data_IF_895722961379
#
_entry.id   IF_895722961379
#
_cell.length_a   1.000
_cell.length_b   1.000
_cell.length_c   1.000
_cell.angle_alpha   90.00
_cell.angle_beta   90.00
_cell.angle_gamma   90.00
#
_symmetry.space_group_name_H-M   'P 1'
#
loop_
_entity.id
_entity.type
_entity.pdbx_description
1 polymer ?
#
# COMPACT_ATOMS: atom_id res chain seq x y z
N UNK A 1 -4.90 -10.46 12.17
CA UNK A 1 -4.18 -11.64 11.43
C UNK A 1 -4.90 -12.28 10.67
N UNK A 2 -4.12 -12.81 9.84
CA UNK A 2 -4.77 -13.49 8.22
C UNK A 2 -4.11 -15.17 8.36
N UNK A 3 -4.97 -15.91 7.43
CA UNK A 3 -3.85 -17.56 7.07
C UNK A 3 -2.56 -17.02 6.85
N UNK A 4 -2.39 -16.01 5.85
CA UNK A 4 -1.04 -15.56 5.00
C UNK A 4 -0.27 -14.72 5.74
N UNK A 5 -0.88 -14.07 6.78
CA UNK A 5 -0.01 -13.28 8.17
C UNK A 5 -0.20 -12.94 9.29
N UNK A 6 0.77 -12.85 10.43
CA UNK A 6 0.33 -12.52 11.52
C UNK A 6 0.57 -11.57 12.15
N UNK A 7 0.97 -10.52 10.88
CA UNK A 7 0.85 -8.88 11.12
C UNK A 7 -0.43 -8.48 11.16
N UNK A 8 -0.54 -6.99 11.96
CA UNK A 8 -1.79 -6.42 12.14
C UNK A 8 -1.41 -4.82 12.08
N UNK A 9 -2.16 -4.16 11.64
CA UNK A 9 -2.51 -2.88 11.89
C UNK A 9 -3.72 -2.43 12.97
N UNK A 10 -3.48 -1.75 13.83
CA UNK A 10 -4.20 -1.08 14.57
C UNK A 10 -4.40 0.37 14.24
N UNK A 11 -5.78 0.44 14.19
CA UNK A 11 -6.46 1.76 13.93
C UNK A 11 -6.98 2.07 15.10
N UNK A 12 -6.79 3.58 15.65
CA UNK A 12 -7.55 4.36 16.60
C UNK A 12 -8.18 5.53 16.49
N UNK A 13 -9.19 5.78 16.91
CA UNK A 13 -10.39 6.42 16.62
C UNK A 13 -10.36 7.87 18.29
N UNK A 14 -10.25 8.40 18.05
CA UNK A 14 -9.85 9.50 19.18
C UNK A 14 -11.78 9.95 19.73
N UNK A 15 -12.24 9.67 20.84
CA UNK A 15 -13.91 10.06 20.92
C UNK A 15 -14.05 11.67 20.79
N UNK A 16 -14.58 12.12 19.99
CA UNK A 16 -15.02 12.98 19.94
C UNK A 16 -13.83 14.26 18.88
N UNK A 17 -13.10 13.41 18.06
CA UNK A 17 -12.67 14.13 17.62
C UNK A 17 -13.21 14.32 15.95
N UNK A 18 -13.19 15.66 15.57
CA UNK A 18 -13.90 15.87 14.25
C UNK A 18 -12.97 16.23 13.03
N UNK A 19 -11.79 16.37 13.36
CA UNK A 19 -10.68 17.09 12.69
C UNK A 19 -9.73 16.13 12.07
N UNK A 20 -9.03 16.00 10.89
CA UNK A 20 -8.71 15.28 10.12
C UNK A 20 -7.30 15.32 10.91
N UNK A 21 -6.66 14.04 11.26
CA UNK A 21 -5.35 13.97 11.72
C UNK A 21 -3.88 14.57 10.80
N UNK A 22 -3.38 15.42 11.93
CA UNK A 22 -1.81 16.06 11.25
C UNK A 22 -1.24 14.76 10.78
N UNK A 23 -0.59 14.20 9.70
CA UNK A 23 0.23 13.28 9.15
C UNK A 23 1.42 13.48 9.68
N UNK A 24 2.07 15.05 9.40
CA UNK A 24 3.82 15.14 9.49
C UNK A 24 4.21 14.97 8.27
N UNK A 25 5.79 14.77 8.49
CA UNK A 25 6.75 14.02 7.52
C UNK A 25 7.35 13.15 7.98
N UNK A 26 7.62 12.33 9.06
CA UNK A 26 8.61 11.56 9.48
C UNK A 26 7.88 10.20 9.24
N UNK A 27 6.53 10.20 9.20
CA UNK A 27 6.26 8.67 8.80
C UNK A 27 5.70 8.78 7.38
N UNK A 28 6.56 7.76 6.40
CA UNK A 28 6.71 6.98 4.77
C UNK A 28 5.24 6.66 4.68
N UNK A 29 5.47 5.30 4.59
CA UNK A 29 4.26 4.64 4.61
C UNK A 29 4.20 3.16 5.18
N UNK A 30 2.85 2.23 5.04
CA UNK A 30 2.98 1.28 5.11
C UNK A 30 2.98 -0.21 3.62
N UNK A 31 3.12 -1.02 4.12
CA UNK A 31 3.26 -1.76 2.27
C UNK A 31 3.18 -3.00 2.33
N UNK A 32 2.34 -3.62 1.66
CA UNK A 32 1.18 -4.94 1.57
C UNK A 32 1.88 -5.75 0.46
N UNK A 33 2.03 -7.17 0.55
CA UNK A 33 2.65 -7.33 -0.34
C UNK A 33 1.17 -8.40 -1.73
N UNK A 34 1.37 -8.77 -2.48
CA UNK A 34 0.51 -9.30 -3.63
C UNK A 34 1.07 -9.94 -4.52
N UNK A 35 0.24 -11.50 -5.33
CA UNK A 35 1.02 -12.21 -6.09
C UNK A 35 0.82 -11.55 -7.07
N UNK A 36 -0.24 -11.02 -7.86
CA UNK A 36 -0.30 -10.15 -8.62
C UNK A 36 -0.86 -8.79 -8.85
N UNK A 37 -0.14 -7.86 -9.21
CA UNK A 37 -0.41 -6.43 -9.20
C UNK A 37 -0.98 -5.97 -9.98
N UNK A 38 -1.13 -6.66 -11.16
CA UNK A 38 -1.79 -5.93 -12.01
C UNK A 38 -3.41 -6.20 -12.04
N UNK A 39 -3.67 -7.51 -11.38
CA UNK A 39 -4.77 -7.48 -11.27
C UNK A 39 -5.26 -7.05 -10.11
N UNK A 40 -4.67 -6.82 -8.83
CA UNK A 40 -4.92 -5.99 -7.81
C UNK A 40 -4.80 -4.22 -8.30
N UNK A 41 -4.06 -3.69 -9.00
CA UNK A 41 -4.27 -2.16 -9.84
C UNK A 41 -5.63 -2.67 -9.93
N UNK A 42 -6.35 -3.09 -11.15
CA UNK A 42 -7.56 -3.10 -11.75
C UNK A 42 -8.58 -3.31 -10.80
N UNK A 43 -8.48 -3.89 -9.68
CA UNK A 43 -9.53 -4.26 -8.94
C UNK A 43 -9.63 -3.17 -7.53
N UNK A 44 -8.36 -2.53 -7.41
CA UNK A 44 -8.69 -1.05 -6.98
C UNK A 44 -9.30 -0.07 -7.46
N UNK A 45 -8.69 0.33 -8.77
CA UNK A 45 -9.43 0.81 -9.46
C UNK A 45 -11.08 0.59 -10.18
N UNK A 46 -11.13 -0.26 -9.93
CA UNK A 46 -12.85 -0.58 -10.05
C UNK A 46 -13.59 -0.34 -8.74
N UNK A 47 -13.55 -0.38 -8.00
CA UNK A 47 -13.06 0.26 -6.63
C UNK A 47 -13.68 1.56 -6.66
N UNK A 48 -12.83 2.39 -7.19
CA UNK A 48 -12.80 3.74 -7.52
C UNK A 48 -11.87 4.45 -6.46
N UNK A 49 -10.84 3.90 -6.09
CA UNK A 49 -9.78 4.08 -5.29
C UNK A 49 -8.67 4.72 -5.84
N UNK A 50 -8.84 4.84 -7.06
CA UNK A 50 -7.80 5.82 -8.10
C UNK A 50 -6.14 5.16 -7.87
N UNK A 51 -5.76 4.04 -8.07
CA UNK A 51 -4.63 3.65 -7.69
C UNK A 51 -3.39 4.26 -8.64
N UNK A 52 -2.53 4.91 -7.96
CA UNK A 52 -1.29 5.58 -8.82
C UNK A 52 -0.73 4.46 -9.92
N UNK A 53 -0.01 4.94 -10.71
CA UNK A 53 0.19 4.26 -11.73
C UNK A 53 1.23 2.89 -11.56
N UNK A 54 1.10 2.16 -11.46
CA UNK A 54 2.05 1.07 -11.49
C UNK A 54 3.84 1.41 -12.01
N UNK A 55 4.95 1.35 -11.01
CA UNK A 55 6.21 1.47 -11.59
C UNK A 55 6.62 0.40 -11.19
N UNK A 56 7.66 0.36 -12.00
CA UNK A 56 8.81 -0.70 -12.02
C UNK A 56 10.19 0.21 -11.90
N UNK A 57 10.79 -0.76 -10.94
CA UNK A 57 12.28 -0.61 -10.97
C UNK A 57 13.19 -1.42 -11.42
N UNK A 58 13.92 -1.05 -12.30
CA UNK A 58 15.12 -2.06 -12.91
C UNK A 58 16.28 -2.02 -12.61
N UNK A 59 17.15 -3.15 -12.26
CA UNK A 59 18.42 -2.52 -11.85
C UNK A 59 19.75 -3.61 -13.32
N UNK A 60 20.55 -3.32 -13.79
CA UNK A 60 21.08 -4.10 -15.11
C UNK A 60 20.32 -5.36 -15.48
N UNK A 61 19.49 -5.00 -16.24
CA UNK A 61 18.04 -5.57 -16.87
C UNK A 61 17.24 -7.36 -15.98
N UNK A 62 17.97 -6.84 -14.34
CA UNK A 62 16.94 -7.32 -13.61
C UNK A 62 15.93 -6.92 -13.20
N UNK A 63 14.09 -6.99 -12.45
CA UNK A 63 13.34 -6.82 -11.97
C UNK A 63 13.85 -6.48 -10.58
N UNK A 64 13.90 -5.52 -10.43
CA UNK A 64 13.94 -5.41 -8.31
C UNK A 64 12.65 -4.92 -7.62
N UNK A 65 11.76 -4.28 -8.34
CA UNK A 65 10.96 -3.93 -7.47
C UNK A 65 9.49 -3.72 -8.58
N UNK A 66 8.07 -3.75 -8.39
CA UNK A 66 7.19 -3.29 -9.00
C UNK A 66 5.79 -3.16 -8.24
N UNK A 67 5.38 -2.25 -8.14
CA UNK A 67 4.47 -1.64 -7.31
C UNK A 67 3.64 -0.59 -7.63
N UNK A 68 2.68 -0.10 -6.86
CA UNK A 68 1.71 1.54 -6.93
C UNK A 68 1.40 1.67 -5.73
N UNK A 69 0.95 3.21 -5.49
CA UNK A 69 0.56 3.68 -4.26
C UNK A 69 -0.94 3.93 -4.79
N UNK A 70 -1.57 3.82 -2.95
CA UNK A 70 -3.08 4.11 -2.85
C UNK A 70 -2.78 5.31 -1.64
N UNK A 71 -3.63 6.04 -1.69
CA UNK A 71 -4.17 7.07 -0.06
C UNK A 71 -5.49 6.79 -0.17
N UNK A 72 -5.43 6.11 1.43
CA UNK A 72 -6.23 5.69 2.26
C UNK A 72 -7.11 7.10 2.81
N UNK A 73 -8.24 7.41 3.06
CA UNK A 73 -9.24 8.43 3.49
C UNK A 73 -8.80 9.56 4.33
N UNK A 74 -7.91 9.03 5.05
CA UNK A 74 -7.14 9.80 6.10
C UNK A 74 -6.26 10.08 5.74
N UNK A 75 -5.39 10.19 5.19
CA UNK A 75 -4.52 10.55 3.74
C UNK A 75 -3.46 9.90 4.22
N UNK A 76 -3.30 8.34 4.69
CA UNK A 76 -1.71 7.83 4.71
C UNK A 76 -1.58 7.12 3.52
N UNK A 77 -0.33 7.06 2.71
CA UNK A 77 -0.26 5.79 1.63
C UNK A 77 0.39 4.75 2.28
N UNK A 78 -0.26 3.96 1.15
CA UNK A 78 0.03 2.69 1.33
C UNK A 78 0.39 2.11 0.06
N UNK A 79 1.34 1.28 -0.03
CA UNK A 79 2.43 0.85 -0.41
C UNK A 79 1.94 -0.47 -1.25
N UNK A 80 1.26 -1.48 -2.53
CA UNK A 80 1.30 -2.29 -2.82
C UNK A 80 1.92 -2.82 -3.50
N UNK A 81 2.95 -4.06 -3.36
CA UNK A 81 4.37 -4.54 -4.14
C UNK A 81 4.03 -5.71 -4.67
N UNK A 82 4.62 -6.40 -5.86
CA UNK A 82 4.52 -7.62 -5.94
C UNK A 82 5.20 -7.93 -5.23
N UNK A 83 5.03 -9.08 -5.20
CA UNK A 83 6.06 -10.47 -4.38
C UNK A 83 6.80 -11.17 -5.07
N UNK A 84 8.10 -11.23 -4.38
CA UNK A 84 9.08 -11.36 -5.65
C UNK A 84 10.52 -10.41 -4.10
N UNK A 85 11.64 -11.70 -4.72
CA UNK A 85 12.88 -11.39 -4.02
C UNK A 85 12.69 -11.93 -2.63
N UNK A 86 12.78 -11.04 -1.31
CA UNK A 86 12.90 -11.20 -0.44
C UNK A 86 11.31 -11.08 0.30
N UNK A 87 10.66 -10.66 -0.32
CA UNK A 87 9.07 -10.40 0.20
C UNK A 87 8.20 -11.99 -0.55
N UNK A 88 7.92 -12.58 0.08
CA UNK A 88 7.31 -13.72 -0.41
C UNK A 88 6.23 -13.64 0.59
#
# INVERSE_FOLDING_TARGET
SNADSPFEVELTVNKGRTEPYALGDGYGHFAVSVADLDSEHDRIGALGFNPRKIVEFNHHGVRIARFFFIEDPDGYKIEVLQRGGRFQ
#
